data_IF_452158442308
#
_entry.id   IF_452158442308
#
_cell.length_a   1.000
_cell.length_b   1.000
_cell.length_c   1.000
_cell.angle_alpha   90.00
_cell.angle_beta   90.00
_cell.angle_gamma   90.00
#
_symmetry.space_group_name_H-M   'P 1'
#
loop_
_entity.id
_entity.type
_entity.pdbx_description
1 polymer ?
#
# COMPACT_ATOMS: atom_id res chain seq x y z
N UNK A 1 3.24 -11.65 0.49
CA UNK A 1 1.72 -12.66 0.26
C UNK A 1 1.49 -12.28 -1.22
N UNK A 2 0.83 -13.31 -1.87
CA UNK A 2 0.53 -13.44 -3.03
C UNK A 2 -1.35 -12.72 -2.81
N UNK A 3 -1.97 -12.58 -4.34
CA UNK A 3 -3.44 -12.08 -3.70
C UNK A 3 -4.21 -13.51 -3.71
N UNK A 4 -3.62 -14.95 -3.51
CA UNK A 4 -4.57 -16.01 -3.42
C UNK A 4 -4.26 -15.85 -1.97
N UNK A 5 -3.39 -15.86 -1.12
CA UNK A 5 -3.10 -16.57 0.36
C UNK A 5 -3.95 -14.57 0.68
N UNK A 6 -3.39 -13.96 0.49
CA UNK A 6 -4.60 -13.03 0.90
C UNK A 6 -6.28 -12.58 0.84
N UNK A 7 -6.41 -13.45 -0.13
CA UNK A 7 -8.22 -13.98 -0.15
C UNK A 7 -8.27 -15.06 0.58
N UNK A 8 -7.47 -15.96 0.51
CA UNK A 8 -7.23 -17.11 1.55
C UNK A 8 -7.71 -16.40 2.88
N UNK A 9 -6.52 -15.84 3.64
CA UNK A 9 -7.16 -14.68 4.92
C UNK A 9 -8.67 -14.09 4.87
N UNK A 10 -8.52 -13.68 3.92
CA UNK A 10 -9.32 -12.42 3.90
C UNK A 10 -10.83 -13.73 3.91
N UNK A 11 -11.10 -14.77 3.60
CA UNK A 11 -12.31 -15.00 3.36
C UNK A 11 -13.00 -15.61 4.89
N UNK A 12 -11.51 -16.06 5.90
CA UNK A 12 -12.33 -16.32 7.39
C UNK A 12 -13.06 -15.02 7.54
N UNK A 13 -13.05 -13.66 7.24
CA UNK A 13 -14.04 -13.07 7.86
C UNK A 13 -15.73 -12.52 6.82
N UNK A 14 -15.84 -13.67 6.32
CA UNK A 14 -16.65 -13.81 5.56
C UNK A 14 -17.97 -14.08 6.36
N UNK A 15 -17.73 -14.93 6.78
CA UNK A 15 -18.82 -15.72 8.16
C UNK A 15 -18.38 -15.44 9.51
N UNK A 16 -19.31 -15.34 10.28
CA UNK A 16 -18.93 -16.06 11.87
C UNK A 16 -18.69 -17.38 12.00
N UNK A 17 -19.12 -18.39 11.05
CA UNK A 17 -18.67 -19.87 11.48
C UNK A 17 -17.54 -20.07 10.75
N UNK A 18 -16.71 -19.22 9.93
CA UNK A 18 -15.18 -19.38 9.23
C UNK A 18 -14.42 -19.12 10.07
N UNK A 19 -14.71 -17.32 10.94
CA UNK A 19 -13.93 -17.03 12.03
C UNK A 19 -13.40 -18.07 12.83
N UNK A 20 -11.87 -18.20 12.93
CA UNK A 20 -11.36 -18.20 14.30
C UNK A 20 -10.74 -17.24 15.44
N UNK A 21 -11.37 -15.66 15.36
CA UNK A 21 -11.11 -14.96 16.20
C UNK A 21 -11.03 -15.14 17.29
N UNK A 22 -10.04 -15.28 18.31
CA UNK A 22 -10.22 -15.73 19.78
C UNK A 22 -10.63 -14.25 21.02
N UNK A 23 -9.80 -12.97 20.20
CA UNK A 23 -10.36 -11.91 21.10
C UNK A 23 -10.28 -10.60 20.40
N UNK A 24 -11.14 -9.75 20.75
CA UNK A 24 -11.02 -8.48 20.31
C UNK A 24 -10.63 -7.42 21.10
N UNK A 25 -9.64 -6.64 20.94
CA UNK A 25 -9.49 -5.68 21.67
C UNK A 25 -8.99 -4.22 20.52
N UNK A 26 -8.97 -3.04 21.72
CA UNK A 26 -8.64 -1.60 20.82
C UNK A 26 -9.33 -0.99 21.98
N UNK A 27 -9.09 0.35 21.40
CA UNK A 27 -8.35 2.02 21.59
C UNK A 27 -9.16 2.89 21.07
N UNK A 28 -10.11 3.60 21.47
CA UNK A 28 -10.50 5.37 20.96
C UNK A 28 -9.57 6.16 21.49
N UNK A 29 -9.20 6.56 20.51
CA UNK A 29 -8.38 7.99 20.49
C UNK A 29 -9.25 9.19 20.22
N UNK A 30 -8.79 10.43 20.83
CA UNK A 30 -9.77 11.76 20.33
C UNK A 30 -8.54 12.53 19.35
N UNK A 31 -9.38 13.55 19.31
CA UNK A 31 -8.26 14.39 18.17
C UNK A 31 -7.08 15.12 19.05
N UNK A 32 -7.31 15.16 20.22
CA UNK A 32 -5.90 15.56 21.20
C UNK A 32 -4.96 14.16 21.54
N UNK A 33 -4.92 13.32 20.88
CA UNK A 33 -4.53 12.20 20.94
C UNK A 33 -4.47 11.73 22.55
N UNK A 34 -5.77 11.65 23.35
CA UNK A 34 -5.94 11.62 24.62
C UNK A 34 -6.42 9.98 23.85
N UNK A 35 -6.05 8.82 25.10
CA UNK A 35 -6.77 7.69 24.65
C UNK A 35 -7.88 8.03 25.46
N UNK A 36 -9.12 7.45 25.28
CA UNK A 36 -10.64 7.53 25.86
C UNK A 36 -11.03 6.30 26.53
N UNK A 37 -11.19 5.27 25.67
CA UNK A 37 -11.30 3.99 26.32
C UNK A 37 -10.58 2.90 25.43
N UNK A 38 -9.94 1.76 26.88
CA UNK A 38 -9.78 1.08 25.69
C UNK A 38 -10.41 -0.14 26.20
N UNK A 39 -10.86 -1.25 25.14
CA UNK A 39 -11.30 -2.79 25.88
C UNK A 39 -10.54 -3.89 25.04
N UNK A 40 -10.91 -4.97 26.04
CA UNK A 40 -10.32 -6.56 25.46
C UNK A 40 -11.61 -7.44 25.69
N UNK A 41 -11.76 -8.42 25.33
CA UNK A 41 -12.84 -8.81 25.30
C UNK A 41 -12.65 -10.12 24.08
N UNK A 42 -13.40 -11.46 24.42
CA UNK A 42 -13.80 -12.80 23.66
C UNK A 42 -14.37 -12.26 22.47
N UNK A 43 -14.18 -12.20 21.36
CA UNK A 43 -14.96 -12.06 20.60
C UNK A 43 -16.46 -12.26 20.13
N UNK A 44 -16.55 -13.61 20.80
CA UNK A 44 -18.21 -14.78 21.07
C UNK A 44 -18.76 -13.89 21.82
N UNK A 45 -18.64 -13.20 22.67
CA UNK A 45 -19.48 -12.30 23.33
C UNK A 45 -20.00 -11.18 22.98
N UNK A 46 -19.67 -10.63 21.84
CA UNK A 46 -20.60 -9.59 20.99
C UNK A 46 -21.66 -10.38 20.76
N UNK A 47 -22.50 -9.19 20.71
CA UNK A 47 -23.71 -9.41 19.88
C UNK A 47 -23.24 -9.84 18.47
N UNK A 48 -24.32 -10.71 17.54
CA UNK A 48 -24.39 -11.28 16.35
C UNK A 48 -23.72 -9.99 15.38
N UNK A 49 -24.64 -8.93 15.76
CA UNK A 49 -24.77 -8.13 14.60
C UNK A 49 -23.46 -6.88 14.60
N UNK A 50 -22.85 -7.13 15.99
CA UNK A 50 -21.93 -6.48 16.58
C UNK A 50 -20.49 -6.66 15.63
N UNK A 51 -20.33 -8.28 15.05
CA UNK A 51 -19.38 -9.04 15.02
C UNK A 51 -19.47 -9.14 13.68
N UNK A 52 -20.39 -8.83 13.19
CA UNK A 52 -20.91 -9.00 11.69
C UNK A 52 -19.75 -7.26 10.70
N UNK A 53 -20.08 -6.19 12.13
CA UNK A 53 -19.47 -5.50 11.17
C UNK A 53 -17.95 -4.75 11.91
N UNK A 54 -17.78 -5.84 12.82
CA UNK A 54 -16.08 -5.79 12.96
C UNK A 54 -16.04 -7.14 11.96
N UNK A 55 -16.01 -8.25 11.70
CA UNK A 55 -15.58 -8.77 9.97
C UNK A 55 -15.47 -7.91 9.08
N UNK A 56 -16.24 -6.94 9.05
CA UNK A 56 -16.16 -5.92 7.46
C UNK A 56 -15.34 -5.23 7.59
N UNK A 57 -14.78 -4.57 8.16
CA UNK A 57 -13.83 -3.80 9.12
C UNK A 57 -12.31 -4.43 8.94
N UNK A 58 -12.25 -5.74 9.14
CA UNK A 58 -10.88 -6.87 8.96
C UNK A 58 -10.70 -7.24 7.37
N UNK A 59 -12.28 -7.76 7.47
CA UNK A 59 -12.25 -7.67 5.67
C UNK A 59 -11.78 -7.25 4.38
N UNK A 60 -12.27 -5.68 5.15
CA UNK A 60 -11.57 -3.98 4.40
C UNK A 60 -10.59 -4.12 4.88
N UNK A 61 -9.65 -3.92 5.78
CA UNK A 61 -8.41 -4.00 5.74
C UNK A 61 -7.34 -5.24 5.03
N UNK A 62 -7.61 -5.88 4.50
CA UNK A 62 -6.95 -6.88 3.84
C UNK A 62 -7.63 -6.81 2.34
N UNK A 63 -8.16 -5.31 1.85
CA UNK A 63 -8.89 -5.92 0.83
C UNK A 63 -7.97 -4.23 -0.05
N UNK A 64 -7.50 -5.14 -1.49
CA UNK A 64 -6.57 -4.14 -2.18
C UNK A 64 -6.04 -4.76 -3.20
N UNK A 65 -5.37 -4.17 -3.88
CA UNK A 65 -4.39 -4.45 -4.96
C UNK A 65 -3.11 -4.66 -3.98
N UNK A 66 -2.60 -5.68 -4.19
CA UNK A 66 -1.14 -6.29 -4.14
C UNK A 66 -0.01 -5.01 -5.00
N UNK A 67 0.97 -4.41 -3.42
CA UNK A 67 2.21 -3.20 -4.33
C UNK A 67 1.73 -2.44 -4.57
N UNK A 68 0.50 -2.23 -4.05
CA UNK A 68 -0.52 -0.49 -4.45
C UNK A 68 -1.06 -0.22 -2.67
N UNK A 69 -2.03 -1.24 -2.44
CA UNK A 69 -3.05 -1.05 -1.25
C UNK A 69 -2.26 -1.73 -0.23
N UNK A 70 -2.11 -3.08 -0.31
CA UNK A 70 -1.44 -4.02 0.18
C UNK A 70 0.31 -4.27 0.15
N UNK A 71 0.83 -4.20 1.08
CA UNK A 71 2.16 -4.29 0.84
C UNK A 71 3.18 -5.01 1.32
N UNK A 72 3.38 -6.33 1.17
CA UNK A 72 4.32 -6.66 2.28
C UNK A 72 6.29 -6.23 2.04
N UNK A 73 6.19 -5.99 3.75
CA UNK A 73 7.40 -5.16 3.96
C UNK A 73 8.27 -6.22 5.07
N UNK A 74 9.16 -6.59 5.18
CA UNK A 74 10.35 -7.08 5.71
C UNK A 74 10.69 -6.10 7.55
N UNK A 75 10.70 -6.83 8.16
CA UNK A 75 11.49 -5.82 9.07
C UNK A 75 12.73 -5.46 8.71
N UNK A 76 13.27 -4.36 9.57
CA UNK A 76 15.01 -3.74 9.01
C UNK A 76 15.78 -4.14 9.89
N UNK A 77 15.77 -5.18 10.73
CA UNK A 77 16.66 -5.59 11.45
C UNK A 77 16.25 -6.85 12.39
N UNK A 78 15.62 -8.49 11.33
CA UNK A 78 15.06 -9.26 11.72
C UNK A 78 15.99 -10.23 12.18
N UNK A 79 17.32 -10.08 12.80
CA UNK A 79 18.54 -10.84 13.95
C UNK A 79 18.20 -9.44 15.03
N UNK A 80 17.80 -8.28 15.70
CA UNK A 80 18.42 -7.62 16.47
C UNK A 80 17.84 -7.90 17.70
N UNK A 81 18.75 -8.29 18.78
CA UNK A 81 18.30 -8.75 19.83
C UNK A 81 17.89 -7.35 20.57
N UNK A 82 17.68 -6.10 19.95
CA UNK A 82 17.20 -5.32 20.77
C UNK A 82 15.83 -5.47 21.91
N UNK A 83 15.62 -5.36 22.87
CA UNK A 83 14.22 -5.26 23.29
C UNK A 83 13.41 -4.15 23.45
N UNK A 84 12.99 -4.01 22.52
CA UNK A 84 12.07 -2.77 22.28
C UNK A 84 11.92 -2.58 20.68
N UNK A 85 12.01 -3.54 19.74
CA UNK A 85 12.00 -3.87 18.39
C UNK A 85 10.60 -3.91 18.21
N UNK A 86 9.85 -3.42 17.35
CA UNK A 86 8.41 -3.20 16.99
C UNK A 86 8.33 -4.82 15.96
N UNK A 87 9.05 -5.53 15.99
CA UNK A 87 9.03 -7.13 15.55
C UNK A 87 8.89 -7.94 17.22
N UNK A 88 9.62 -7.66 17.90
CA UNK A 88 9.27 -8.34 19.62
C UNK A 88 8.09 -7.97 20.38
N UNK A 89 7.60 -6.61 19.89
CA UNK A 89 6.00 -5.85 20.20
C UNK A 89 4.81 -6.68 19.67
N UNK A 90 5.19 -6.92 18.31
CA UNK A 90 4.18 -7.81 17.37
C UNK A 90 4.06 -9.09 17.76
N UNK A 91 5.05 -10.05 18.27
CA UNK A 91 5.60 -11.16 18.83
C UNK A 91 5.11 -11.43 20.36
N UNK A 92 4.81 -10.41 20.93
CA UNK A 92 3.88 -10.19 22.28
C UNK A 92 2.78 -10.32 22.49
N UNK A 93 2.56 -9.73 21.37
CA UNK A 93 1.07 -9.45 20.84
C UNK A 93 0.24 -10.54 20.74
N UNK A 94 1.15 -11.17 19.44
CA UNK A 94 0.57 -12.74 19.15
C UNK A 94 0.45 -14.00 20.05
N UNK A 95 1.97 -13.98 21.05
CA UNK A 95 1.97 -14.84 21.77
C UNK A 95 1.23 -14.89 22.80
N UNK A 96 0.66 -13.51 23.51
CA UNK A 96 -0.12 -13.12 24.48
C UNK A 96 -1.86 -13.73 24.17
N UNK A 97 -1.97 -13.62 22.52
CA UNK A 97 -3.38 -13.95 22.12
C UNK A 97 -3.86 -12.27 22.64
N UNK A 98 -3.61 -11.24 22.64
CA UNK A 98 -3.83 -9.95 23.53
C UNK A 98 -4.55 -10.33 24.62
N UNK A 99 -4.01 -10.99 25.91
CA UNK A 99 -4.89 -10.88 26.86
C UNK A 99 -3.55 -10.55 27.46
N UNK A 100 -2.21 -10.19 27.41
CA UNK A 100 -1.62 -9.35 28.01
C UNK A 100 -1.74 -7.44 27.71
N UNK A 101 -2.50 -7.28 29.20
CA UNK A 101 -3.04 -6.00 28.67
C UNK A 101 -1.79 -4.70 29.31
N UNK A 102 -0.78 -5.00 29.48
CA UNK A 102 0.56 -4.07 29.65
C UNK A 102 1.55 -3.90 28.32
N UNK A 103 1.06 -5.05 27.38
CA UNK A 103 2.07 -5.02 25.65
C UNK A 103 0.79 -4.08 25.16
N UNK A 104 -0.38 -4.38 25.16
CA UNK A 104 -1.38 -3.80 24.65
C UNK A 104 -1.43 -2.25 24.88
N UNK A 105 -1.12 -1.58 26.29
CA UNK A 105 -1.25 -0.33 26.32
C UNK A 105 0.66 0.18 25.77
N UNK A 106 1.36 -0.18 25.58
CA UNK A 106 2.47 0.07 25.32
C UNK A 106 2.06 0.07 23.76
N UNK A 107 1.48 -1.10 22.95
CA UNK A 107 1.00 -1.07 21.45
C UNK A 107 0.28 0.61 20.91
N UNK A 108 -0.78 0.50 21.65
CA UNK A 108 -1.38 2.02 22.21
C UNK A 108 -0.65 3.25 21.67
N UNK A 109 -0.03 3.13 23.14
CA UNK A 109 1.15 4.60 23.18
C UNK A 109 2.00 5.03 22.24
N UNK A 110 2.75 3.66 21.69
CA UNK A 110 3.58 3.81 20.13
C UNK A 110 2.97 4.27 18.89
N UNK A 111 1.52 3.47 19.06
CA UNK A 111 0.87 3.97 17.68
C UNK A 111 0.42 5.50 17.87
N UNK A 112 -0.55 6.00 19.18
CA UNK A 112 -0.89 7.41 18.98
C UNK A 112 0.44 8.21 18.82
N UNK A 113 1.51 8.07 19.65
CA UNK A 113 2.54 8.70 19.37
C UNK A 113 3.17 8.95 17.69
N UNK A 114 2.91 7.94 17.29
CA UNK A 114 3.74 7.95 15.56
C UNK A 114 2.80 8.20 14.25
N UNK A 115 1.32 7.74 15.20
CA UNK A 115 0.22 7.82 13.39
C UNK A 115 -0.27 9.23 13.63
N UNK A 116 0.10 9.43 12.18
CA UNK A 116 -0.36 10.72 11.55
C UNK A 116 -2.24 10.96 11.36
N UNK A 117 -2.72 11.23 12.23
CA UNK A 117 -3.89 11.58 11.75
C UNK A 117 -4.97 12.57 12.61
N UNK A 118 -5.30 13.57 11.43
CA UNK A 118 -5.74 14.87 12.52
C UNK A 118 -7.63 14.22 12.93
N UNK A 119 -7.82 14.35 13.71
CA UNK A 119 -9.40 13.67 14.32
C UNK A 119 -9.30 12.44 15.32
N UNK A 120 -10.48 12.24 15.26
CA UNK A 120 -10.58 10.65 16.04
C UNK A 120 -10.63 9.74 15.09
N UNK A 121 -10.21 8.83 15.94
CA UNK A 121 -9.65 7.09 15.68
C UNK A 121 -9.93 6.07 16.33
N UNK A 122 -10.63 5.13 15.91
CA UNK A 122 -10.56 3.29 16.79
C UNK A 122 -9.00 2.73 16.27
N UNK A 123 -8.31 2.29 16.83
CA UNK A 123 -7.26 1.08 16.77
C UNK A 123 -8.19 -0.22 17.17
N UNK A 124 -8.15 -1.31 16.49
CA UNK A 124 -8.60 -2.76 16.52
C UNK A 124 -7.70 -3.00 16.78
N UNK A 125 -7.77 -4.40 17.31
CA UNK A 125 -6.26 -5.66 17.05
C UNK A 125 -7.52 -7.38 17.21
N UNK A 126 -7.36 -7.88 16.26
CA UNK A 126 -8.28 -9.03 17.03
C UNK A 126 -6.53 -10.26 16.77
N UNK A 127 -6.74 -11.13 17.41
CA UNK A 127 -5.95 -12.35 17.61
C UNK A 127 -6.94 -13.34 16.76
N UNK A 128 -6.35 -14.55 16.04
CA UNK A 128 -6.99 -15.25 15.30
C UNK A 128 -5.91 -16.17 14.87
N UNK A 129 -5.75 -17.76 15.02
CA UNK A 129 -5.82 -18.72 14.39
C UNK A 129 -6.08 -19.64 13.44
N UNK A 130 -5.62 -19.95 12.67
CA UNK A 130 -5.78 -20.87 11.38
C UNK A 130 -5.32 -22.18 10.78
N UNK A 131 -6.36 -23.09 10.99
CA UNK A 131 -5.50 -24.07 10.33
C UNK A 131 -5.39 -24.57 9.25
N UNK A 132 -4.05 -23.78 8.51
CA UNK A 132 -3.58 -24.18 6.97
C UNK A 132 -4.24 -25.46 6.28
N UNK A 133 -5.02 -26.16 5.76
CA UNK A 133 -5.59 -27.18 4.52
C UNK A 133 -4.52 -27.81 4.22
N UNK A 134 -3.89 -28.72 4.13
CA UNK A 134 -2.91 -29.76 3.74
C UNK A 134 -3.32 -29.69 2.13
N UNK A 135 -2.35 -29.61 1.23
CA UNK A 135 -2.35 -29.89 0.25
C UNK A 135 -2.37 -31.25 -0.30
N UNK A 136 -2.84 -32.06 -1.11
CA UNK A 136 -2.17 -33.34 -2.02
C UNK A 136 -1.69 -32.79 -2.85
N UNK A 137 -0.39 -33.75 -3.70
CA UNK A 137 0.68 -33.51 -4.43
C UNK A 137 -0.39 -33.21 -6.31
N UNK A 138 -1.73 -33.37 -6.12
CA UNK A 138 -2.27 -32.86 -7.22
C UNK A 138 -3.29 -31.56 -7.10
N UNK A 139 -2.76 -30.85 -5.99
CA UNK A 139 -3.22 -29.65 -5.19
C UNK A 139 -4.52 -29.58 -5.10
N UNK A 140 -5.33 -30.66 -4.63
CA UNK A 140 -6.66 -30.67 -3.81
C UNK A 140 -6.48 -30.35 -2.37
N UNK A 141 -7.47 -29.68 -2.05
CA UNK A 141 -7.06 -29.38 -0.30
C UNK A 141 -7.80 -30.35 0.38
N UNK A 142 -7.39 -30.85 1.56
CA UNK A 142 -7.34 -32.14 2.21
C UNK A 142 -8.20 -31.13 3.46
N UNK A 143 -9.15 -30.98 3.83
CA UNK A 143 -9.86 -30.62 5.04
C UNK A 143 -10.03 -31.72 6.21
N UNK A 144 -9.50 -32.76 6.44
CA UNK A 144 -9.13 -33.51 7.30
C UNK A 144 -7.66 -33.61 7.65
N UNK A 145 -6.70 -32.83 7.31
CA UNK A 145 -5.25 -32.71 7.13
C UNK A 145 -4.44 -31.68 7.46
N UNK A 146 -4.20 -30.70 8.58
CA UNK A 146 -3.94 -29.42 9.38
C UNK A 146 -2.26 -29.52 9.10
N UNK A 147 -1.63 -29.02 8.33
CA UNK A 147 -0.19 -29.17 7.85
C UNK A 147 0.47 -27.98 9.00
N UNK A 148 -0.18 -26.99 9.24
CA UNK A 148 0.32 -26.06 10.25
C UNK A 148 -0.78 -25.10 10.35
N UNK A 149 -0.47 -24.77 12.16
CA UNK A 149 -1.63 -23.28 12.16
C UNK A 149 -0.78 -22.39 12.03
N UNK A 150 -1.60 -21.07 11.46
CA UNK A 150 -1.15 -20.06 11.15
C UNK A 150 -2.12 -18.98 12.07
N UNK A 151 -1.04 -18.67 13.27
CA UNK A 151 -1.64 -17.87 14.50
C UNK A 151 -1.48 -16.46 13.98
N UNK A 152 -1.81 -15.32 13.97
CA UNK A 152 -1.90 -13.97 13.86
C UNK A 152 -2.53 -12.68 14.24
N UNK A 153 -1.86 -11.31 14.65
CA UNK A 153 -2.59 -10.31 15.01
C UNK A 153 -2.32 -9.59 13.32
N UNK A 154 -3.94 -9.48 13.74
CA UNK A 154 -4.91 -8.54 12.72
C UNK A 154 -4.82 -6.72 13.38
N UNK A 155 -4.68 -5.64 12.88
CA UNK A 155 -4.79 -4.53 13.09
C UNK A 155 -5.72 -3.71 12.27
N UNK A 156 -6.31 -2.95 12.58
CA UNK A 156 -7.48 -2.07 11.77
C UNK A 156 -7.08 -0.83 12.42
N UNK A 157 -6.78 0.31 11.88
CA UNK A 157 -6.52 1.88 12.31
C UNK A 157 -8.00 2.33 11.18
N UNK A 158 -9.08 2.53 12.56
CA UNK A 158 -10.47 3.20 11.80
C UNK A 158 -10.24 4.74 12.16
N UNK A 159 -11.01 6.10 10.99
CA UNK A 159 -11.34 7.09 11.43
C UNK A 159 -13.10 6.91 11.89
N UNK A 160 -12.90 7.76 13.00
CA UNK A 160 -14.25 8.06 13.52
C UNK A 160 -14.88 9.30 13.01
N UNK A 161 -16.26 9.63 12.46
CA UNK A 161 -16.36 10.65 12.20
C UNK A 161 -17.64 10.59 12.99
N UNK A 162 -18.54 12.08 13.45
CA UNK A 162 -19.52 12.96 14.13
C UNK A 162 -20.74 12.48 12.70
N UNK A 163 -21.87 11.59 13.34
CA UNK A 163 -23.12 11.32 12.52
C UNK A 163 -23.13 12.65 11.99
N UNK A 164 -24.02 13.30 10.96
CA UNK A 164 -24.80 14.48 10.43
C UNK A 164 -25.72 14.46 11.51
N UNK A 165 -26.07 15.52 11.95
CA UNK A 165 -27.02 16.26 12.32
C UNK A 165 -28.13 15.91 12.25
N UNK A 166 -30.02 15.47 12.49
CA UNK A 166 -31.12 15.77 11.70
C UNK A 166 -32.33 15.31 12.54
N UNK A 167 -33.40 15.13 12.05
CA UNK A 167 -34.52 14.65 13.11
C UNK A 167 -34.73 13.13 12.47
N UNK A 168 -35.24 12.32 13.42
CA UNK A 168 -36.12 10.97 13.49
C UNK A 168 -37.34 10.99 14.52
N UNK A 169 -37.48 10.04 13.95
CA UNK A 169 -38.93 9.33 14.29
C UNK A 169 -38.32 8.13 15.51
N UNK A 170 -38.26 8.34 16.99
CA UNK A 170 -38.52 7.91 18.07
C UNK A 170 -39.74 6.69 18.10
N UNK A 171 -39.32 5.51 17.97
CA UNK A 171 -40.60 4.12 17.69
C UNK A 171 -41.17 4.00 19.22
N UNK A 172 -40.27 4.31 20.07
CA UNK A 172 -40.12 4.19 21.75
C UNK A 172 -41.37 5.34 22.03
N UNK A 173 -40.80 6.67 22.05
CA UNK A 173 -41.65 7.64 22.35
C UNK A 173 -42.84 8.28 21.17
N UNK A 174 -42.77 7.77 20.05
CA UNK A 174 -43.61 7.85 19.20
C UNK A 174 -43.66 9.60 18.48
N UNK A 175 -42.43 10.46 18.55
CA UNK A 175 -42.20 11.25 18.59
C UNK A 175 -41.07 11.46 17.46
N UNK A 176 -40.94 12.63 16.77
CA UNK A 176 -40.01 13.26 16.01
C UNK A 176 -38.98 14.24 16.49
N UNK A 177 -37.58 13.49 16.93
CA UNK A 177 -36.72 14.69 17.81
C UNK A 177 -35.25 14.62 17.45
N UNK A 178 -34.76 15.42 17.41
CA UNK A 178 -33.17 15.83 17.11
C UNK A 178 -32.22 14.85 17.21
N UNK A 179 -31.72 13.79 16.31
CA UNK A 179 -31.26 12.58 16.50
C UNK A 179 -29.66 13.46 17.41
N UNK A 180 -29.19 12.39 18.10
CA UNK A 180 -28.17 12.79 19.01
C UNK A 180 -26.60 12.21 17.90
N UNK A 181 -25.96 12.96 17.79
CA UNK A 181 -24.84 13.18 16.99
C UNK A 181 -23.82 11.93 17.82
N UNK A 182 -23.57 10.90 17.46
CA UNK A 182 -22.20 10.12 18.02
C UNK A 182 -21.44 9.89 16.76
N UNK A 183 -20.18 9.36 17.25
CA UNK A 183 -18.53 9.29 16.51
C UNK A 183 -19.01 7.88 15.80
N UNK A 184 -19.22 7.89 14.79
CA UNK A 184 -19.42 6.57 13.81
C UNK A 184 -18.03 6.03 13.35
N UNK A 185 -18.16 4.78 13.29
CA UNK A 185 -16.62 4.05 13.05
C UNK A 185 -16.66 3.93 11.46
N UNK A 186 -15.49 4.85 11.11
CA UNK A 186 -15.40 4.58 9.39
C UNK A 186 -14.65 3.26 8.81
N UNK A 187 -14.97 3.10 7.58
CA UNK A 187 -13.71 1.85 7.17
C UNK A 187 -12.30 2.32 7.41
N UNK A 188 -11.50 1.22 7.21
CA UNK A 188 -10.16 1.32 7.76
C UNK A 188 -9.19 2.13 6.90
N UNK A 189 -8.29 2.90 7.00
CA UNK A 189 -7.60 3.96 6.31
C UNK A 189 -6.17 3.03 6.57
N UNK A 190 -5.94 2.83 7.31
CA UNK A 190 -4.57 2.07 7.96
C UNK A 190 -4.54 0.52 8.43
N UNK A 191 -3.84 -0.41 8.23
CA UNK A 191 -3.98 -1.47 9.02
C UNK A 191 -3.07 -2.09 8.84
N UNK A 192 -2.38 -3.46 9.53
CA UNK A 192 -1.34 -4.82 9.11
C UNK A 192 -2.03 -6.15 9.39
N UNK A 193 -1.29 -6.88 8.71
CA UNK A 193 -1.43 -8.63 9.02
C UNK A 193 -0.14 -8.61 10.09
N UNK A 194 0.57 -9.35 10.95
CA UNK A 194 1.68 -10.48 11.36
C UNK A 194 1.11 -11.25 12.28
N UNK A 195 2.41 -12.41 11.46
CA UNK A 195 3.07 -11.86 10.65
C UNK A 195 2.53 -12.58 9.52
N UNK A 196 3.23 -12.38 8.11
CA UNK A 196 2.67 -12.13 6.69
C UNK A 196 2.64 -13.72 6.60
N UNK A 197 1.80 -14.86 6.28
CA UNK A 197 1.10 -15.11 4.98
C UNK A 197 1.94 -15.87 4.08
N UNK A 198 3.13 -15.57 3.87
CA UNK A 198 4.06 -16.46 2.83
C UNK A 198 3.88 -17.68 2.49
N UNK A 199 4.25 -17.99 1.24
CA UNK A 199 4.19 -20.08 0.76
C UNK A 199 2.84 -20.28 1.39
N UNK A 200 1.80 -20.15 1.90
CA UNK A 200 0.84 -20.48 2.99
C UNK A 200 1.53 -21.15 4.15
N UNK A 201 2.55 -20.20 4.38
CA UNK A 201 3.29 -20.58 5.94
C UNK A 201 3.58 -19.47 6.50
N UNK A 202 3.88 -19.38 8.41
CA UNK A 202 3.91 -18.27 9.11
C UNK A 202 5.27 -17.95 8.43
N UNK A 203 5.87 -16.37 7.89
CA UNK A 203 6.33 -15.66 7.93
C UNK A 203 6.62 -14.49 8.77
N UNK A 204 7.51 -15.02 9.81
CA UNK A 204 7.57 -13.91 10.96
C UNK A 204 8.66 -13.04 10.90
N UNK A 205 9.27 -12.78 9.64
CA UNK A 205 10.13 -11.75 8.79
C UNK A 205 9.57 -10.63 8.61
N UNK A 206 7.98 -10.72 8.03
CA UNK A 206 7.37 -10.17 7.06
C UNK A 206 6.08 -9.50 7.60
N UNK A 207 4.97 -8.22 7.19
CA UNK A 207 4.20 -7.67 7.88
C UNK A 207 3.41 -7.74 6.43
N UNK A 208 2.02 -7.52 6.40
CA UNK A 208 1.21 -7.20 5.10
C UNK A 208 0.81 -5.60 5.83
N UNK A 209 1.43 -4.97 5.03
CA UNK A 209 0.71 -3.36 5.46
C UNK A 209 -0.64 -3.02 4.57
N UNK A 210 -1.25 -2.03 5.09
CA UNK A 210 -2.40 -2.10 4.33
C UNK A 210 -2.48 -0.69 4.32
N UNK A 211 -2.80 0.28 3.61
CA UNK A 211 -3.31 1.72 3.41
C UNK A 211 -4.07 1.75 2.09
N UNK A 212 -5.19 2.31 2.82
CA UNK A 212 -6.37 3.22 1.41
C UNK A 212 -5.34 4.77 1.03
N UNK A 213 -5.21 5.29 1.75
CA UNK A 213 -4.45 6.25 1.09
C UNK A 213 -2.66 5.59 0.34
N UNK A 214 -2.84 5.67 -1.12
CA UNK A 214 -1.61 5.26 -1.96
C UNK A 214 -1.08 5.83 -2.16
N UNK A 215 -0.87 7.39 -1.90
CA UNK A 215 -0.06 9.07 -2.25
C UNK A 215 0.88 9.32 -1.13
N UNK A 216 0.25 8.90 0.24
CA UNK A 216 1.26 9.08 1.29
C UNK A 216 0.79 7.87 2.66
N UNK A 217 2.37 7.04 2.67
CA UNK A 217 2.39 6.36 3.64
C UNK A 217 2.35 6.64 4.91
N UNK A 218 2.10 6.59 6.36
CA UNK A 218 2.52 6.42 7.68
C UNK A 218 3.83 6.11 8.05
N UNK A 219 4.70 7.09 7.84
CA UNK A 219 6.29 6.63 7.91
C UNK A 219 6.49 6.12 9.14
N UNK A 220 6.28 7.56 9.96
CA UNK A 220 6.91 7.22 11.54
C UNK A 220 5.75 5.94 12.27
N UNK A 221 4.89 5.74 11.53
CA UNK A 221 4.03 4.46 12.06
C UNK A 221 4.76 3.35 11.59
N UNK A 222 5.31 3.29 10.45
CA UNK A 222 5.80 2.22 9.90
C UNK A 222 7.43 2.18 10.51
N UNK A 223 8.01 3.09 10.69
CA UNK A 223 9.41 3.11 11.56
C UNK A 223 9.58 2.52 12.66
N UNK A 224 8.28 3.50 13.67
CA UNK A 224 8.48 3.46 15.08
C UNK A 224 7.43 2.36 15.87
N UNK A 225 6.55 2.23 15.06
CA UNK A 225 5.56 0.98 15.64
C UNK A 225 6.04 -0.68 15.33
N UNK A 226 6.50 -0.75 13.57
CA UNK A 226 6.40 -1.85 13.18
C UNK A 226 7.73 -2.43 12.82
N UNK A 227 8.62 -1.05 13.07
CA UNK A 227 10.47 -1.29 12.68
C UNK A 227 10.48 -2.08 11.17
N UNK A 228 9.39 -1.79 10.05
CA UNK A 228 9.51 -1.44 8.65
C UNK A 228 10.20 -0.46 7.97
N UNK A 229 10.95 -0.88 7.03
CA UNK A 229 10.67 0.35 6.22
C UNK A 229 10.28 0.60 5.36
N UNK A 230 9.91 1.90 4.99
CA UNK A 230 8.82 2.60 4.55
C UNK A 230 8.95 2.36 2.80
N UNK A 231 8.20 1.82 1.81
CA UNK A 231 8.57 1.88 0.77
C UNK A 231 7.81 2.69 0.29
N UNK A 232 8.60 3.44 -1.21
CA UNK A 232 7.72 4.67 -1.96
C UNK A 232 6.34 4.45 -2.12
N UNK A 233 5.34 5.38 -1.78
CA UNK A 233 4.17 5.43 -2.37
C UNK A 233 3.92 5.10 -3.33
N UNK A 234 2.80 4.48 -4.22
CA UNK A 234 2.40 3.89 -5.62
C UNK A 234 2.78 5.20 -6.11
N UNK A 235 1.86 6.15 -5.73
CA UNK A 235 2.08 7.80 -6.87
C UNK A 235 3.02 8.20 -6.95
N UNK A 236 4.39 7.90 -5.81
CA UNK A 236 5.36 8.52 -6.13
C UNK A 236 6.37 7.79 -6.99
N UNK A 237 6.10 6.15 -6.75
CA UNK A 237 6.72 5.37 -7.77
C UNK A 237 6.78 5.78 -9.00
N UNK A 238 5.32 6.07 -9.46
CA UNK A 238 4.99 6.53 -10.61
C UNK A 238 5.23 7.92 -11.39
N UNK A 239 5.15 8.69 -10.11
CA UNK A 239 5.65 9.96 -10.70
C UNK A 239 7.13 10.12 -10.81
N UNK A 240 7.88 9.57 -10.25
CA UNK A 240 9.28 9.33 -10.21
C UNK A 240 9.65 8.29 -11.08
N UNK A 241 8.92 7.09 -11.67
CA UNK A 241 9.38 6.47 -12.68
C UNK A 241 9.25 7.58 -14.30
N UNK A 242 7.66 8.40 -14.21
CA UNK A 242 7.75 9.16 -15.43
C UNK A 242 8.49 10.28 -15.50
N UNK A 243 9.58 11.26 -14.59
CA UNK A 243 11.08 11.95 -14.45
C UNK A 243 11.79 11.06 -15.00
N UNK A 244 12.04 10.17 -14.46
CA UNK A 244 13.15 9.27 -15.07
C UNK A 244 12.87 8.83 -16.47
N UNK A 245 12.19 8.42 -17.14
CA UNK A 245 11.82 8.49 -18.55
C UNK A 245 12.01 9.33 -18.88
N UNK A 246 11.19 10.43 -18.36
CA UNK A 246 12.12 11.93 -18.57
C UNK A 246 13.54 12.52 -19.11
N UNK A 247 13.63 12.09 -18.03
CA UNK A 247 15.61 12.68 -17.72
C UNK A 247 16.03 11.67 -18.90
N UNK A 248 16.10 10.11 -18.98
CA UNK A 248 16.63 9.86 -19.74
C UNK A 248 16.89 10.12 -21.44
N UNK A 249 15.37 10.06 -21.64
CA UNK A 249 15.19 10.41 -23.15
C UNK A 249 15.59 11.36 -23.55
N UNK A 250 15.42 12.91 -22.81
CA UNK A 250 15.34 13.96 -22.65
C UNK A 250 15.80 14.68 -24.08
N UNK A 251 16.09 14.75 -25.49
CA UNK A 251 15.67 14.98 -26.74
C UNK A 251 14.90 14.37 -27.01
N UNK A 252 15.07 12.97 -27.15
CA UNK A 252 14.74 11.68 -27.54
C UNK A 252 13.40 11.19 -27.35
N UNK A 253 13.02 12.08 -26.46
CA UNK A 253 11.32 12.00 -26.03
C UNK A 253 10.59 11.94 -27.24
N UNK A 254 9.95 11.14 -27.75
CA UNK A 254 9.37 11.62 -29.13
C UNK A 254 7.59 10.76 -28.65
N UNK A 255 7.14 10.87 -29.37
CA UNK A 255 5.33 9.93 -28.39
C UNK A 255 5.51 8.73 -28.87
N UNK A 256 6.38 8.16 -30.25
CA UNK A 256 6.33 6.76 -30.84
C UNK A 256 7.45 6.54 -30.06
N UNK A 257 8.28 7.05 -29.20
CA UNK A 257 9.60 6.29 -28.13
C UNK A 257 9.08 5.93 -27.09
N UNK A 258 8.15 7.02 -26.56
CA UNK A 258 7.56 6.72 -25.14
C UNK A 258 6.30 5.65 -25.06
N UNK A 259 5.58 5.76 -26.06
CA UNK A 259 4.23 5.02 -26.38
C UNK A 259 5.04 3.28 -26.56
N UNK A 260 6.17 2.92 -27.12
CA UNK A 260 6.79 1.70 -26.91
C UNK A 260 7.26 1.50 -26.11
N UNK A 261 8.16 2.22 -25.35
CA UNK A 261 8.15 2.14 -23.87
C UNK A 261 6.91 1.82 -23.05
N UNK A 262 5.76 2.18 -22.56
CA UNK A 262 5.30 1.59 -22.48
C UNK A 262 3.91 0.56 -22.69
N UNK A 263 4.12 0.20 -23.83
CA UNK A 263 3.45 -1.24 -24.56
C UNK A 263 4.74 -2.01 -24.27
N UNK A 264 5.91 -1.81 -24.47
CA UNK A 264 7.53 -2.85 -23.78
C UNK A 264 6.84 -3.25 -22.47
N UNK A 265 6.95 -2.28 -21.76
CA UNK A 265 6.72 -2.30 -20.26
C UNK A 265 5.61 -2.85 -19.43
N UNK A 266 4.40 -3.10 -20.41
CA UNK A 266 3.14 -3.24 -20.41
C UNK A 266 3.81 -5.38 -20.88
N UNK A 267 4.00 -5.65 -21.79
CA UNK A 267 4.16 -6.70 -22.30
C UNK A 267 4.99 -7.57 -21.26
N UNK A 268 5.94 -6.84 -21.09
CA UNK A 268 6.92 -7.40 -19.85
C UNK A 268 6.47 -8.14 -18.55
N UNK A 269 5.72 -6.66 -17.74
CA UNK A 269 4.49 -7.12 -16.84
C UNK A 269 4.18 -8.19 -17.05
N UNK A 270 3.08 -8.65 -18.19
CA UNK A 270 2.38 -9.47 -18.50
C UNK A 270 2.99 -10.53 -18.64
N UNK A 271 3.99 -10.76 -19.24
CA UNK A 271 5.00 -11.98 -19.47
C UNK A 271 5.00 -12.61 -17.97
N UNK A 272 6.09 -12.23 -16.98
CA UNK A 272 6.48 -11.88 -15.93
C UNK A 272 5.18 -12.79 -15.00
N UNK A 273 3.91 -11.52 -15.06
CA UNK A 273 2.38 -12.36 -14.48
C UNK A 273 2.04 -13.46 -14.38
N UNK A 274 2.51 -13.76 -16.30
CA UNK A 274 1.80 -15.20 -16.17
C UNK A 274 2.87 -16.21 -15.73
N UNK A 275 4.47 -15.72 -15.38
CA UNK A 275 5.29 -17.10 -14.91
C UNK A 275 4.92 -17.31 -13.38
N UNK A 276 4.47 -16.30 -13.04
CA UNK A 276 4.54 -16.12 -11.42
C UNK A 276 2.85 -16.33 -11.31
N UNK A 277 2.49 -16.95 -11.43
CA UNK A 277 1.09 -17.51 -11.55
C UNK A 277 -0.24 -16.62 -10.35
N UNK A 278 0.03 -15.15 -10.42
CA UNK A 278 -0.15 -14.39 -9.48
C UNK A 278 0.39 -13.61 -8.20
N UNK A 279 1.77 -13.92 -8.01
CA UNK A 279 2.45 -13.01 -7.21
C UNK A 279 2.63 -11.56 -7.58
N UNK A 280 3.15 -10.66 -7.05
CA UNK A 280 3.27 -9.75 -6.95
C UNK A 280 4.96 -9.01 -7.69
N UNK A 281 4.78 -8.39 -8.73
CA UNK A 281 5.63 -8.24 -10.04
C UNK A 281 6.48 -7.06 -10.05
N UNK A 282 7.75 -7.06 -9.96
CA UNK A 282 8.29 -6.47 -9.38
C UNK A 282 9.26 -6.13 -10.72
N UNK A 283 9.88 -4.87 -11.06
CA UNK A 283 10.35 -4.60 -12.02
C UNK A 283 11.92 -3.79 -11.50
N UNK A 284 13.38 -4.67 -11.80
CA UNK A 284 14.96 -4.54 -11.34
C UNK A 284 15.20 -3.85 -12.61
N UNK A 285 15.92 -3.49 -12.17
CA UNK A 285 17.15 -2.48 -13.18
C UNK A 285 17.21 -3.41 -14.81
N UNK A 286 17.38 -4.94 -14.18
CA UNK A 286 17.86 -5.35 -15.42
C UNK A 286 16.89 -5.36 -17.25
N UNK A 287 15.10 -5.18 -16.02
CA UNK A 287 14.22 -5.92 -16.82
C UNK A 287 13.72 -4.44 -17.09
N UNK A 288 13.74 -3.57 -16.61
CA UNK A 288 13.66 -2.05 -16.97
C UNK A 288 14.31 -1.79 -18.33
N UNK A 289 16.03 -1.87 -18.18
CA UNK A 289 16.84 -1.55 -19.32
C UNK A 289 16.68 -2.74 -20.48
N UNK A 290 16.07 -3.52 -20.40
CA UNK A 290 15.48 -4.76 -21.45
C UNK A 290 14.32 -3.69 -21.99
N UNK A 291 13.44 -3.35 -21.34
CA UNK A 291 12.34 -2.20 -22.09
C UNK A 291 12.63 -1.31 -22.86
N UNK A 292 13.57 -0.45 -22.29
CA UNK A 292 14.24 0.59 -23.05
C UNK A 292 15.14 0.45 -24.30
N UNK A 293 15.98 -0.63 -24.60
CA UNK A 293 16.39 -1.25 -25.43
C UNK A 293 15.49 -1.84 -26.25
N UNK A 294 14.66 -2.50 -26.08
CA UNK A 294 13.29 -3.01 -27.05
C UNK A 294 12.71 -2.12 -27.47
N UNK A 295 12.88 -0.90 -26.58
CA UNK A 295 12.04 0.50 -27.60
C UNK A 295 12.83 1.21 -28.31
N UNK A 296 13.87 0.90 -28.70
CA UNK A 296 14.95 1.79 -29.56
C UNK A 296 15.60 2.74 -28.82
N UNK A 297 15.65 2.77 -27.98
CA UNK A 297 16.54 3.62 -27.02
C UNK A 297 17.90 3.59 -27.34
N UNK A 298 18.36 5.12 -27.88
CA UNK A 298 19.97 5.13 -28.06
C UNK A 298 20.94 3.96 -26.93
N UNK A 299 21.90 4.11 -27.25
CA UNK A 299 23.02 3.06 -26.57
C UNK A 299 23.54 4.49 -25.48
N UNK A 300 23.62 5.44 -26.06
CA UNK A 300 24.01 6.30 -25.07
C UNK A 300 22.89 7.25 -24.06
N UNK A 301 22.01 6.65 -24.30
CA UNK A 301 20.59 6.87 -23.66
C UNK A 301 21.07 5.87 -22.81
N UNK A 302 21.54 4.56 -22.74
CA UNK A 302 21.28 3.39 -21.59
C UNK A 302 22.28 3.61 -21.07
N UNK A 303 23.29 4.66 -21.26
CA UNK A 303 24.45 4.84 -20.60
C UNK A 303 23.62 6.35 -19.25
N UNK A 304 23.01 6.71 -20.02
CA UNK A 304 22.25 7.32 -19.27
C UNK A 304 21.68 6.99 -17.47
N UNK A 305 20.84 6.19 -18.53
CA UNK A 305 19.87 5.43 -17.66
C UNK A 305 20.41 4.35 -16.56
N UNK A 306 21.35 3.83 -16.74
CA UNK A 306 22.13 3.21 -15.42
C UNK A 306 22.66 3.79 -14.67
N UNK A 307 23.13 5.06 -14.89
CA UNK A 307 23.70 6.06 -14.14
C UNK A 307 22.17 6.48 -13.21
N UNK A 308 21.55 6.99 -13.72
CA UNK A 308 19.96 7.82 -13.46
C UNK A 308 19.36 6.89 -13.05
N UNK A 309 19.21 5.51 -12.57
CA UNK A 309 18.53 4.53 -11.80
C UNK A 309 18.62 4.52 -10.55
N UNK A 310 19.71 4.37 -10.64
CA UNK A 310 20.63 4.41 -8.95
C UNK A 310 20.61 5.60 -8.12
N UNK A 311 20.60 6.48 -9.00
CA UNK A 311 19.77 7.88 -8.45
C UNK A 311 18.53 8.26 -8.17
N UNK A 312 17.22 7.82 -9.06
CA UNK A 312 16.13 8.01 -8.92
C UNK A 312 15.17 7.23 -7.63
N UNK A 313 15.86 6.14 -7.62
CA UNK A 313 15.27 4.94 -7.01
C UNK A 313 16.07 4.74 -5.35
N UNK A 314 17.24 5.52 -5.61
CA UNK A 314 17.38 4.85 -4.21
C UNK A 314 16.94 6.27 -2.85
N UNK A 315 16.36 4.94 -1.88
CA UNK A 315 15.76 6.02 -1.23
C UNK A 315 16.10 6.83 0.13
N UNK A 316 17.62 6.61 0.40
CA UNK A 316 18.60 7.30 0.91
C UNK A 316 17.88 8.85 0.16
N UNK A 317 18.21 9.58 -0.85
CA UNK A 317 18.29 10.38 -1.26
C UNK A 317 17.24 10.87 -1.59
N UNK A 318 16.02 10.23 -1.72
CA UNK A 318 14.68 10.53 -1.87
C UNK A 318 14.28 10.94 -0.43
N UNK A 319 14.58 10.26 0.61
CA UNK A 319 13.99 10.69 2.30
C UNK A 319 14.89 12.21 2.17
N UNK A 320 16.01 12.30 1.84
CA UNK A 320 17.01 13.78 2.11
C UNK A 320 16.14 14.61 1.26
N UNK A 321 15.51 14.28 0.36
CA UNK A 321 14.71 15.54 -0.54
C UNK A 321 13.73 16.21 -0.04
N UNK A 322 13.22 15.15 0.14
CA UNK A 322 11.29 15.56 1.11
C UNK A 322 11.50 16.28 2.39
N UNK A 323 12.92 16.03 3.09
CA UNK A 323 13.12 16.32 4.50
C UNK A 323 13.68 17.99 4.37
N UNK A 324 13.98 18.14 3.02
CA UNK A 324 14.31 19.72 2.59
C UNK A 324 16.33 20.13 3.38
N UNK A 325 16.71 18.97 3.51
CA UNK A 325 18.13 19.32 3.72
C UNK A 325 18.56 19.04 1.99
N UNK A 326 19.41 20.55 1.74
CA UNK A 326 20.14 20.64 0.61
C UNK A 326 21.01 19.78 1.09
N UNK A 327 22.06 18.85 -0.07
CA UNK A 327 23.32 18.81 0.36
C UNK A 327 24.66 20.15 0.98
N UNK A 328 24.95 20.00 1.96
CA UNK A 328 25.90 20.71 2.35
C UNK A 328 26.97 19.89 2.05
N UNK A 329 28.26 20.28 1.29
CA UNK A 329 29.57 19.83 0.95
C UNK A 329 30.36 20.37 2.29
N UNK A 330 30.37 19.43 3.41
CA UNK A 330 31.26 20.13 4.64
C UNK A 330 32.47 19.54 4.53
N UNK A 331 33.29 20.39 3.71
CA UNK A 331 35.19 20.54 4.04
C UNK A 331 35.13 21.21 5.77
N UNK A 332 35.99 20.24 6.42
CA UNK A 332 36.12 20.73 7.57
C UNK A 332 36.70 22.43 8.25
N UNK A 333 36.19 22.68 9.29
CA UNK A 333 37.22 23.45 10.07
C UNK A 333 36.26 23.44 11.89
N UNK A 334 36.44 23.25 12.83
CA UNK A 334 36.39 23.80 14.02
C UNK A 334 35.61 24.93 14.60
N UNK A 335 35.15 24.25 15.89
CA UNK A 335 34.82 25.12 16.91
C UNK A 335 34.04 26.03 16.88
N UNK A 336 33.18 26.16 17.69
CA UNK A 336 32.41 26.47 19.36
C UNK A 336 30.99 26.42 20.03
N UNK A 337 30.98 25.99 20.54
CA UNK A 337 30.04 25.75 21.80
C UNK A 337 28.58 27.04 21.55
N UNK A 338 27.49 26.25 21.77
CA UNK A 338 26.06 26.73 22.26
C UNK A 338 24.86 25.85 22.13
N UNK A 339 24.43 25.80 23.13
CA UNK A 339 23.11 25.04 24.20
C UNK A 339 21.89 25.01 22.94
N UNK A 340 21.55 24.11 22.09
CA UNK A 340 20.33 24.12 21.80
C UNK A 340 19.91 22.65 21.90
N UNK A 341 18.91 22.27 22.25
CA UNK A 341 18.54 20.98 22.38
C UNK A 341 18.33 19.90 20.93
N UNK A 342 19.20 20.09 20.09
CA UNK A 342 19.01 19.10 18.98
C UNK A 342 18.18 18.08 19.06
N UNK A 343 16.91 17.54 18.86
CA UNK A 343 16.31 16.70 18.31
C UNK A 343 17.55 15.85 17.36
N UNK A 344 17.98 14.30 17.63
CA UNK A 344 18.68 13.50 17.34
C UNK A 344 17.65 12.72 16.24
N UNK A 345 18.13 13.21 15.20
CA UNK A 345 17.56 12.23 13.76
C UNK A 345 18.17 11.08 13.49
N UNK A 346 18.32 10.10 14.43
CA UNK A 346 18.80 8.75 14.23
C UNK A 346 18.43 8.23 12.60
N UNK A 347 19.41 7.96 11.97
CA UNK A 347 18.95 7.68 10.38
C UNK A 347 20.12 6.10 10.79
N UNK A 348 18.56 5.42 10.60
CA UNK A 348 19.50 3.78 10.07
C UNK A 348 19.90 3.46 9.35
N UNK A 349 20.91 2.90 8.90
CA UNK A 349 21.25 2.58 8.08
C UNK A 349 21.19 1.41 7.50
N UNK A 350 20.38 0.93 6.40
CA UNK A 350 19.22 0.14 6.45
C UNK A 350 19.54 -0.01 4.51
N UNK A 351 19.96 -0.74 3.88
CA UNK A 351 19.87 -1.64 2.63
C UNK A 351 18.56 -1.69 2.31
N UNK A 352 17.95 -0.83 1.77
CA UNK A 352 16.34 -0.91 1.26
C UNK A 352 17.00 -1.71 -0.51
N UNK A 353 16.13 -2.59 -0.75
CA UNK A 353 15.99 -3.31 -2.09
C UNK A 353 15.25 -2.60 -2.70
N UNK A 354 15.61 -1.97 -3.64
CA UNK A 354 15.08 -0.91 -5.04
C UNK A 354 14.15 -1.82 -5.69
N UNK A 355 12.44 -1.94 -5.39
CA UNK A 355 11.89 -2.34 -5.92
C UNK A 355 10.56 -1.80 -6.91
N UNK A 356 10.69 -1.37 -7.72
CA UNK A 356 9.38 -1.19 -8.37
C UNK A 356 8.40 -1.84 -8.41
N UNK A 357 7.11 -1.59 -7.94
CA UNK A 357 6.02 -2.69 -8.45
C UNK A 357 5.45 -2.18 -9.79
N UNK A 358 5.36 -3.22 -10.72
CA UNK A 358 5.27 -3.43 -11.72
C UNK A 358 3.71 -2.70 -12.08
N UNK A 359 2.53 -2.87 -10.96
CA UNK A 359 1.29 -2.19 -11.09
C UNK A 359 1.48 -0.84 -10.65
N UNK A 360 2.50 0.17 -10.44
CA UNK A 360 2.07 0.86 -9.81
C UNK A 360 2.58 1.80 -11.43
N UNK A 361 3.68 1.25 -12.29
CA UNK A 361 4.44 2.23 -12.83
C UNK A 361 4.04 1.86 -14.28
N UNK A 362 3.74 0.36 -14.99
CA UNK A 362 2.85 -0.33 -16.27
C UNK A 362 1.46 0.44 -15.98
N UNK A 363 0.99 1.23 -17.88
CA UNK A 363 -0.17 1.29 -17.58
C UNK A 363 -1.27 -0.05 -18.29
N UNK A 364 -2.08 0.01 -16.73
CA UNK A 364 -2.95 -1.09 -16.63
C UNK A 364 -4.00 -1.80 -17.55
N UNK A 365 -4.88 -0.12 -18.33
CA UNK A 365 -5.81 -0.07 -18.89
C UNK A 365 -6.14 1.14 -20.21
N UNK A 366 -5.74 2.10 -19.81
CA UNK A 366 -5.46 3.00 -20.55
C UNK A 366 -4.06 3.64 -20.36
N UNK A 367 -3.89 4.15 -22.32
CA UNK A 367 -2.56 5.52 -22.13
C UNK A 367 -3.69 6.61 -22.31
N UNK A 368 -2.84 7.57 -21.34
CA UNK A 368 -3.12 9.10 -21.40
C UNK A 368 -2.25 9.53 -22.39
N UNK A 369 -2.85 10.68 -23.23
CA UNK A 369 -2.51 11.80 -24.18
C UNK A 369 -2.64 12.76 -23.11
N UNK A 370 -2.17 13.95 -22.99
CA UNK A 370 -2.72 15.29 -22.26
C UNK A 370 -1.96 16.50 -22.86
N UNK A 371 -2.69 17.63 -22.84
CA UNK A 371 -2.12 18.65 -23.16
C UNK A 371 -2.66 19.75 -22.87
N UNK A 372 -2.70 20.89 -22.70
CA UNK A 372 -3.41 22.09 -22.31
C UNK A 372 -5.04 22.30 -22.26
N UNK A 373 -5.28 21.57 -23.40
CA UNK A 373 -6.92 21.49 -24.26
C UNK A 373 -7.15 20.09 -24.19
N UNK A 374 -6.66 19.39 -23.70
CA UNK A 374 -7.39 18.11 -24.85
C UNK A 374 -6.66 16.85 -23.52
N UNK A 375 -7.77 16.06 -23.10
CA UNK A 375 -7.23 14.69 -22.46
C UNK A 375 -7.74 13.72 -23.51
N UNK A 376 -6.86 12.74 -24.09
CA UNK A 376 -7.06 11.66 -24.94
C UNK A 376 -7.10 10.12 -24.04
N UNK A 377 -8.03 9.54 -24.12
CA UNK A 377 -7.76 7.74 -23.63
C UNK A 377 -8.08 7.06 -24.28
N UNK A 378 -7.46 5.98 -24.28
CA UNK A 378 -7.12 5.15 -25.56
C UNK A 378 -6.69 3.59 -24.53
N UNK A 379 -7.72 2.64 -25.17
CA UNK A 379 -7.51 1.30 -24.14
C UNK A 379 -5.89 0.82 -24.54
N UNK A 380 -4.86 0.36 -23.63
CA UNK A 380 -3.56 -0.10 -23.95
C UNK A 380 -3.77 -1.44 -24.62
N UNK A 381 -4.97 -1.77 -25.29
CA UNK A 381 -4.90 -3.05 -26.44
C UNK A 381 -5.31 -2.50 -27.61
N UNK A 382 -5.70 -1.08 -27.93
CA UNK A 382 -6.10 -0.38 -29.43
C UNK A 382 -5.08 1.11 -29.31
N UNK A 383 -4.00 0.57 -29.32
CA UNK A 383 -2.80 1.85 -29.11
C UNK A 383 -2.13 1.81 -31.01
N UNK A 384 -2.65 1.03 -31.65
CA UNK A 384 -2.70 1.32 -32.87
C UNK A 384 -3.41 2.26 -33.94
N UNK A 385 -4.60 2.78 -32.85
CA UNK A 385 -5.52 3.79 -33.69
C UNK A 385 -4.63 5.00 -33.54
N UNK A 386 -3.83 5.08 -32.78
CA UNK A 386 -3.19 6.45 -32.75
C UNK A 386 -1.57 6.33 -33.87
N UNK A 387 -1.32 7.43 -34.60
CA UNK A 387 -0.61 7.88 -34.94
C UNK A 387 -0.09 9.14 -34.87
N UNK A 388 0.90 9.40 -35.47
CA UNK A 388 2.03 11.22 -35.79
C UNK A 388 1.97 11.22 -36.51
N UNK A 389 1.47 12.54 -37.43
CA UNK A 389 2.10 12.89 -38.71
C UNK A 389 1.92 14.27 -39.19
N UNK A 390 3.06 15.03 -39.87
CA UNK A 390 3.26 16.01 -40.29
C UNK A 390 2.17 16.73 -41.34
N UNK A 391 1.44 17.30 -40.79
CA UNK A 391 0.40 17.62 -41.53
C UNK A 391 -0.04 19.33 -41.72
N UNK A 392 0.22 19.59 -42.94
CA UNK A 392 0.68 20.98 -43.20
C UNK A 392 1.95 21.91 -42.46
N UNK A 393 2.89 21.43 -42.71
CA UNK A 393 4.10 21.77 -41.48
C UNK A 393 4.08 21.14 -40.21
N UNK A 394 2.73 21.11 -39.47
CA UNK A 394 2.42 21.10 -37.80
C UNK A 394 2.63 19.55 -37.71
N UNK A 395 3.29 19.27 -36.54
CA UNK A 395 3.22 17.26 -35.94
C UNK A 395 1.57 17.37 -35.46
N UNK A 396 1.34 16.90 -35.88
CA UNK A 396 -0.32 16.34 -35.47
C UNK A 396 -0.57 14.84 -34.75
N UNK A 397 -1.57 14.82 -34.31
CA UNK A 397 -1.79 13.59 -33.39
C UNK A 397 -3.22 13.06 -34.34
N UNK A 398 -2.96 11.93 -35.39
CA UNK A 398 -3.91 11.18 -36.07
C UNK A 398 -4.53 10.31 -35.31
N UNK A 399 -6.15 10.14 -35.11
CA UNK A 399 -6.79 8.75 -34.39
C UNK A 399 -7.87 8.03 -35.53
N UNK A 400 -7.37 7.43 -35.82
CA UNK A 400 -8.55 6.20 -36.93
C UNK A 400 -9.26 6.47 -36.50
N UNK A 401 -11.12 6.66 -36.81
CA UNK A 401 -12.23 6.65 -36.64
C UNK A 401 -12.75 5.03 -36.75
N UNK A 402 -13.39 4.63 -35.69
CA UNK A 402 -13.99 3.62 -36.10
C UNK A 402 -15.64 3.84 -36.61
N UNK A 403 -16.53 2.66 -36.70
CA UNK A 403 -17.85 3.15 -37.03
C UNK A 403 -18.82 3.23 -36.34
N UNK A 404 -18.36 3.59 -35.05
CA UNK A 404 -19.35 3.73 -33.67
C UNK A 404 -18.93 4.94 -33.24
N UNK A 405 -18.01 6.02 -33.92
CA UNK A 405 -18.21 7.51 -33.38
C UNK A 405 -19.09 8.35 -32.88
N UNK A 406 -19.23 8.74 -31.71
CA UNK A 406 -20.14 9.87 -31.17
C UNK A 406 -19.70 10.98 -30.42
N UNK A 407 -20.30 12.11 -30.60
CA UNK A 407 -19.65 13.23 -30.21
C UNK A 407 -21.11 13.57 -29.21
N UNK A 408 -20.32 13.55 -27.64
CA UNK A 408 -21.59 13.77 -27.11
C UNK A 408 -22.90 12.94 -26.72
N UNK A 409 -22.68 11.83 -26.85
CA UNK A 409 -23.69 11.06 -27.40
C UNK A 409 -24.61 10.76 -28.32
N UNK A 410 -24.24 11.78 -29.58
CA UNK A 410 -24.75 11.76 -30.93
C UNK A 410 -23.86 11.17 -31.68
N UNK A 411 -24.26 9.75 -32.83
CA UNK A 411 -23.54 9.39 -33.27
C UNK A 411 -23.30 9.88 -34.82
N UNK A 412 -21.99 9.94 -35.19
CA UNK A 412 -21.61 10.89 -36.30
C UNK A 412 -21.30 9.63 -37.31
N UNK A 413 -21.89 10.27 -38.71
CA UNK A 413 -21.30 9.20 -39.77
C UNK A 413 -20.08 9.71 -40.11
N UNK A 414 -18.79 8.71 -40.40
CA UNK A 414 -17.39 9.21 -41.08
C UNK A 414 -17.17 9.37 -42.21
#
# INVERSE_FOLDING_TARGET
MTKKEINEIKSLFDTIQDCGITRLAGCYVNGDKAKVKTFSESFYNLPEEEMYKYLEIFRKTLSGTPGKNLQDMNFVNPESDSSSSGKELLQKLRKSELKDDATLEDFYDKVISSYDYVGNYLILLIHQSYDIPGMTTDGIEMDDASDEVYSYVLCSICPMKLTKPGLGFDDDLGEIHTLRQIFAVELPDNGFLFPAFNDRSTDENAILYSSRKTDSLQSAFLENVLDVSATLPAKQQKEGFNEFVSEVLGEESSFETVLSIQENLKETVNNKKSELAGETVFLDKTAMRDVFEKSGVSGEKLQVFDKKFDEQFDMKKIRKKQIGEEDEDYSNDSAASGDTMGRSSYVPNIKVEEKLFADNVAPVRNIEVRNKNMVLRVSSKHTDIIDTRIIDGKKCLVIELTEDLTVNGIPVEG
#
